data_IF_520592519276
#
_entry.id   IF_520592519276
#
_cell.length_a   1.000
_cell.length_b   1.000
_cell.length_c   1.000
_cell.angle_alpha   90.00
_cell.angle_beta   90.00
_cell.angle_gamma   90.00
#
_symmetry.space_group_name_H-M   'P 1'
#
loop_
_entity.id
_entity.type
_entity.pdbx_description
1 polymer ?
#
# COMPACT_ATOMS: atom_id res chain seq x y z
N UNK A 1 -9.01 -15.85 -2.79
CA UNK A 1 -8.49 -14.51 -2.39
C UNK A 1 -6.53 -14.52 -2.56
N UNK A 2 -6.49 -15.02 -4.03
CA UNK A 2 -5.40 -15.29 -4.47
C UNK A 2 -5.01 -14.34 -6.01
N UNK A 3 -5.90 -14.13 -6.18
CA UNK A 3 -6.03 -13.28 -7.26
C UNK A 3 -5.19 -11.78 -7.56
N UNK A 4 -5.35 -11.34 -6.06
CA UNK A 4 -4.20 -10.21 -5.90
C UNK A 4 -3.23 -9.86 -5.97
N UNK A 5 -2.26 -11.66 -5.62
CA UNK A 5 -1.18 -11.98 -5.81
C UNK A 5 -0.65 -11.92 -6.97
N UNK A 6 -1.75 -12.48 -7.72
CA UNK A 6 -1.60 -12.98 -9.30
C UNK A 6 -1.55 -12.06 -10.35
N UNK A 7 -2.47 -10.77 -10.14
CA UNK A 7 -1.68 -9.66 -10.72
C UNK A 7 -0.85 -9.60 -11.93
N UNK A 8 -0.71 -9.28 -12.85
CA UNK A 8 0.43 -9.18 -13.37
C UNK A 8 1.10 -7.88 -13.20
N UNK A 9 2.25 -7.40 -13.38
CA UNK A 9 2.44 -6.05 -12.75
C UNK A 9 1.81 -5.04 -14.12
N UNK A 10 1.08 -4.02 -13.49
CA UNK A 10 1.15 -2.86 -14.29
C UNK A 10 2.16 -2.29 -15.25
N UNK A 11 1.78 -2.44 -16.62
CA UNK A 11 2.72 -1.80 -17.56
C UNK A 11 2.77 0.39 -17.30
N UNK A 12 3.94 0.69 -17.68
CA UNK A 12 3.52 2.22 -17.83
C UNK A 12 3.80 2.45 -16.36
N UNK A 13 4.25 2.17 -15.51
CA UNK A 13 4.64 2.43 -13.73
C UNK A 13 5.75 3.22 -13.81
N UNK A 14 5.24 4.19 -12.93
CA UNK A 14 6.94 5.14 -12.67
C UNK A 14 7.97 4.51 -11.91
N UNK A 15 9.11 5.02 -11.57
CA UNK A 15 10.08 4.46 -11.20
C UNK A 15 9.30 4.25 -9.37
N UNK A 16 8.73 5.48 -9.08
CA UNK A 16 8.06 5.12 -7.56
C UNK A 16 7.14 4.33 -7.48
N UNK A 17 5.93 3.88 -8.53
CA UNK A 17 4.56 3.06 -9.36
C UNK A 17 5.81 1.69 -8.90
N UNK A 18 6.84 1.34 -9.85
CA UNK A 18 7.57 -0.34 -9.39
C UNK A 18 7.73 -0.26 -8.16
N UNK A 19 8.41 0.64 -7.37
CA UNK A 19 8.54 0.13 -5.67
C UNK A 19 7.38 -0.13 -5.07
N UNK A 20 6.29 0.75 -4.99
CA UNK A 20 5.34 0.50 -4.27
C UNK A 20 4.12 -0.56 -4.65
N UNK A 21 4.33 -1.03 -6.05
CA UNK A 21 3.72 -2.08 -6.56
C UNK A 21 4.55 -3.41 -6.08
N UNK A 22 5.49 -3.57 -5.64
CA UNK A 22 6.55 -5.25 -5.10
C UNK A 22 5.32 -4.47 -3.61
N UNK A 23 5.58 -3.60 -3.05
CA UNK A 23 5.26 -3.29 -1.26
C UNK A 23 4.09 -3.63 -0.93
N UNK A 24 2.89 -3.12 -1.92
CA UNK A 24 1.51 -2.83 -2.04
C UNK A 24 1.05 -4.79 -1.87
N UNK A 25 1.73 -5.51 -2.02
CA UNK A 25 1.46 -6.99 -1.74
C UNK A 25 1.65 -7.39 -0.69
N UNK A 26 2.87 -7.12 -0.15
CA UNK A 26 3.11 -7.19 1.21
C UNK A 26 2.45 -6.38 2.82
N UNK A 27 2.27 -5.40 2.04
CA UNK A 27 1.78 -4.23 3.24
C UNK A 27 0.21 -5.14 3.12
N UNK A 28 -0.61 -5.12 1.89
CA UNK A 28 -1.92 -5.48 1.93
C UNK A 28 -2.18 -7.23 2.70
N UNK A 29 -1.29 -7.91 3.18
CA UNK A 29 -1.25 -9.48 3.54
C UNK A 29 -1.46 -8.89 5.25
N UNK A 30 -0.27 -7.72 5.33
CA UNK A 30 0.07 -7.27 6.86
C UNK A 30 -0.95 -6.50 7.45
N UNK A 31 -1.69 -5.53 6.75
CA UNK A 31 -2.69 -4.97 7.29
C UNK A 31 -4.30 -5.67 7.17
N UNK A 32 -4.08 -6.81 6.59
CA UNK A 32 -5.35 -8.02 6.88
C UNK A 32 -5.28 -8.55 7.67
N UNK A 33 -3.50 -9.00 7.87
CA UNK A 33 -3.34 -10.33 9.27
C UNK A 33 -4.30 -9.17 10.56
N UNK A 34 -3.25 -7.63 11.05
CA UNK A 34 -3.15 -7.21 11.80
C UNK A 34 -4.63 -6.64 12.05
N UNK A 35 -5.78 -6.57 10.91
CA UNK A 35 -6.90 -6.30 11.16
C UNK A 35 -8.05 -7.46 11.75
N UNK A 36 -7.75 -8.48 11.18
CA UNK A 36 -8.32 -10.17 11.78
C UNK A 36 -7.72 -10.15 13.27
N UNK A 37 -6.59 -9.42 13.63
CA UNK A 37 -6.75 -10.14 15.32
C UNK A 37 -6.96 -8.90 15.99
N UNK A 38 -7.24 -7.88 15.58
CA UNK A 38 -7.65 -7.05 16.07
C UNK A 38 -9.20 -7.15 16.35
N UNK A 39 -9.80 -8.12 15.37
CA UNK A 39 -11.27 -8.36 15.23
C UNK A 39 -11.35 -9.57 16.60
N UNK A 40 -10.23 -10.61 16.88
CA UNK A 40 -10.15 -11.80 17.51
C UNK A 40 -9.92 -11.45 18.79
N UNK A 41 -9.04 -10.30 19.12
CA UNK A 41 -8.47 -10.61 20.39
C UNK A 41 -9.21 -8.93 20.97
N UNK A 42 -9.40 -7.77 20.14
CA UNK A 42 -9.83 -6.63 20.68
C UNK A 42 -11.26 -6.52 20.46
N UNK A 43 -12.16 -7.20 19.70
CA UNK A 43 -13.48 -7.05 19.28
C UNK A 43 -13.54 -5.70 18.57
N UNK A 44 -12.44 -5.42 17.81
CA UNK A 44 -12.62 -3.85 17.43
C UNK A 44 -13.23 -4.54 15.66
N UNK A 45 -14.51 -3.89 14.97
CA UNK A 45 -14.56 -3.96 13.84
C UNK A 45 -13.43 -3.01 12.91
N UNK A 46 -13.26 -3.46 11.53
CA UNK A 46 -12.72 -2.68 10.80
C UNK A 46 -13.10 -2.73 9.50
N UNK A 47 -13.69 -1.39 8.93
CA UNK A 47 -14.79 -0.72 8.08
C UNK A 47 -13.17 -1.02 6.51
N UNK A 48 -14.10 -1.82 5.42
CA UNK A 48 -12.94 -1.99 4.39
C UNK A 48 -12.26 -0.55 3.60
N UNK A 49 -12.81 0.72 3.95
CA UNK A 49 -12.07 1.73 4.09
C UNK A 49 -11.40 1.93 5.19
N UNK A 50 -11.50 1.89 6.03
CA UNK A 50 -10.44 1.87 7.09
C UNK A 50 -8.76 1.31 6.44
N UNK A 51 -9.38 -0.09 6.23
CA UNK A 51 -8.56 -1.20 5.72
C UNK A 51 -7.27 -0.60 4.99
N UNK A 52 -8.40 0.10 3.48
CA UNK A 52 -7.65 0.46 2.77
C UNK A 52 -6.58 1.57 3.16
N UNK A 53 -6.71 2.65 3.68
CA UNK A 53 -6.26 3.45 4.40
C UNK A 53 -4.85 3.48 4.95
N UNK A 54 -5.38 2.28 5.61
CA UNK A 54 -4.11 1.75 6.29
C UNK A 54 -2.74 0.69 5.51
N UNK A 55 -3.52 0.11 4.27
CA UNK A 55 -2.51 -0.36 3.55
C UNK A 55 -1.35 0.67 2.69
N UNK A 56 -2.59 1.85 2.18
CA UNK A 56 -1.71 2.81 1.46
C UNK A 56 -0.73 3.17 2.81
N UNK A 57 -1.28 3.48 3.89
CA UNK A 57 -0.13 4.31 4.77
C UNK A 57 0.92 3.07 4.99
N UNK A 58 0.48 1.67 5.04
CA UNK A 58 1.93 0.50 5.70
C UNK A 58 2.99 0.89 4.38
N UNK A 59 2.36 1.34 2.72
CA UNK A 59 2.95 0.85 2.04
C UNK A 59 4.01 2.29 1.64
N UNK A 60 3.45 3.17 1.94
CA UNK A 60 4.18 4.36 1.52
C UNK A 60 5.00 4.32 2.67
N UNK A 61 5.00 3.72 4.21
CA UNK A 61 6.24 4.20 4.84
C UNK A 61 6.96 3.03 4.60
N UNK A 62 6.52 2.04 4.15
CA UNK A 62 7.73 0.83 3.92
C UNK A 62 8.43 1.22 3.22
N UNK A 63 7.67 1.96 1.49
CA UNK A 63 8.42 2.39 1.08
C UNK A 63 9.32 3.71 1.03
N UNK A 64 9.36 4.36 2.33
CA UNK A 64 10.48 5.09 2.59
C UNK A 64 11.77 4.83 3.67
N UNK A 65 11.56 3.85 3.71
CA UNK A 65 13.17 2.97 4.13
C UNK A 65 13.78 2.44 2.92
N UNK A 66 12.74 2.74 1.56
CA UNK A 66 13.98 2.18 0.48
C UNK A 66 14.80 3.43 -0.21
N UNK A 67 16.02 3.67 -0.33
CA UNK A 67 17.05 4.84 -0.68
C UNK A 67 16.30 5.65 -2.28
N UNK A 68 15.93 4.96 -2.71
CA UNK A 68 14.66 5.12 -3.78
C UNK A 68 13.59 6.53 -3.82
N UNK A 69 13.55 6.05 -2.45
CA UNK A 69 12.16 7.44 -1.78
C UNK A 69 12.05 7.98 -0.63
N UNK A 70 13.53 8.33 -0.82
CA UNK A 70 14.08 9.96 0.05
C UNK A 70 13.37 10.84 -0.65
N UNK A 71 12.76 11.58 0.27
CA UNK A 71 12.04 12.94 0.24
C UNK A 71 10.23 12.46 0.24
N UNK A 72 9.74 11.55 -0.39
CA UNK A 72 8.45 11.61 -0.11
C UNK A 72 7.77 11.05 1.16
N UNK A 73 6.88 12.66 1.88
CA UNK A 73 6.45 12.78 2.62
C UNK A 73 4.83 11.70 2.94
N UNK A 74 4.88 11.01 3.64
CA UNK A 74 3.81 9.87 3.72
C UNK A 74 2.52 10.48 3.44
N UNK A 75 2.14 11.55 4.08
CA UNK A 75 0.88 12.11 3.85
C UNK A 75 0.67 12.69 2.30
N UNK A 76 1.83 13.21 1.66
CA UNK A 76 1.70 13.52 0.31
C UNK A 76 1.49 12.13 -0.61
N UNK A 77 2.13 10.82 -0.34
CA UNK A 77 1.86 9.44 -0.73
C UNK A 77 0.84 9.47 -0.94
N UNK A 78 -0.49 9.27 -0.28
CA UNK A 78 -1.47 9.32 0.51
C UNK A 78 -2.80 9.78 -0.28
N UNK A 79 -2.38 11.33 -0.48
CA UNK A 79 -2.94 12.20 -1.26
C UNK A 79 -3.03 11.66 -2.94
N UNK A 80 -1.63 12.35 -2.93
CA UNK A 80 -0.95 11.57 -4.52
C UNK A 80 -1.09 10.28 -5.01
N UNK A 81 -2.12 9.26 -4.26
CA UNK A 81 -1.99 7.71 -4.37
C UNK A 81 -1.94 7.78 -6.06
N UNK A 82 -2.82 8.02 -7.12
CA UNK A 82 -3.24 8.43 -7.92
C UNK A 82 -1.87 8.56 -9.19
N UNK A 83 -1.15 9.63 -8.51
CA UNK A 83 -0.14 10.14 -9.46
C UNK A 83 1.43 9.71 -9.01
N UNK A 84 1.33 9.08 -8.30
CA UNK A 84 2.37 7.95 -7.80
C UNK A 84 2.97 6.38 -8.78
N UNK A 85 1.53 6.07 -9.20
CA UNK A 85 1.76 4.73 -9.72
C UNK A 85 2.12 4.72 -11.41
N UNK A 86 1.34 5.65 -11.83
CA UNK A 86 1.82 6.44 -13.05
C UNK A 86 2.48 7.76 -13.37
N UNK A 87 3.27 7.30 -14.62
CA UNK A 87 3.69 8.88 -15.10
C UNK A 87 2.56 9.56 -15.60
N UNK A 88 2.39 11.44 -15.19
CA UNK A 88 1.18 11.93 -16.06
C UNK A 88 1.38 11.52 -17.73
N UNK A 89 0.28 11.47 -18.74
CA UNK A 89 0.23 11.60 -19.89
C UNK A 89 1.65 12.73 -20.45
#
# INVERSE_FOLDING_TARGET
MTDVFIRKRPRGLSRWGQVLWRILQEASVWCIWKGRNDIAFNGCGTSIRKLMLEIKMQASLWAAGNSSFKGLKCNGAIVNWKSLFFDPP
#
